data_IF_651162956014
#
_entry.id   IF_651162956014
#
_cell.length_a   1.000
_cell.length_b   1.000
_cell.length_c   1.000
_cell.angle_alpha   90.00
_cell.angle_beta   90.00
_cell.angle_gamma   90.00
#
_symmetry.space_group_name_H-M   'P 1'
#
loop_
_entity.id
_entity.type
_entity.pdbx_description
1 polymer ?
#
# COMPACT_ATOMS: atom_id res chain seq x y z
N UNK A 1 -28.85 5.22 -31.65
CA UNK A 1 -27.67 4.70 -31.04
C UNK A 1 -26.36 5.34 -30.94
N UNK A 2 -25.63 6.05 -30.22
CA UNK A 2 -24.87 7.11 -30.42
C UNK A 2 -23.49 6.43 -30.09
N UNK A 3 -23.17 6.15 -31.33
CA UNK A 3 -21.72 4.90 -31.35
C UNK A 3 -20.50 5.61 -30.71
N UNK A 4 -20.01 6.91 -31.06
CA UNK A 4 -19.36 7.87 -29.91
C UNK A 4 -19.29 7.61 -28.31
N UNK A 5 -20.67 7.55 -27.48
CA UNK A 5 -20.71 7.65 -26.37
C UNK A 5 -20.41 5.87 -26.05
N UNK A 6 -21.08 5.40 -26.92
CA UNK A 6 -20.68 3.63 -26.67
C UNK A 6 -19.20 3.43 -26.86
N UNK A 7 -18.09 3.98 -27.77
CA UNK A 7 -16.65 3.67 -27.13
C UNK A 7 -16.45 3.84 -25.69
N UNK A 8 -16.87 5.48 -26.08
CA UNK A 8 -16.25 6.13 -24.69
C UNK A 8 -17.13 5.17 -23.44
N UNK A 9 -17.94 4.34 -23.11
CA UNK A 9 -18.65 3.57 -21.90
C UNK A 9 -17.78 2.53 -21.86
N UNK A 10 -17.33 2.06 -23.16
CA UNK A 10 -16.38 0.95 -23.22
C UNK A 10 -14.90 1.25 -22.99
N UNK A 11 -14.33 1.93 -22.76
CA UNK A 11 -13.16 2.94 -22.72
C UNK A 11 -12.78 3.29 -21.18
N UNK A 12 -14.18 3.77 -20.67
CA UNK A 12 -14.66 3.96 -18.82
C UNK A 12 -14.67 2.27 -18.07
N UNK A 13 -15.26 1.78 -18.74
CA UNK A 13 -14.81 0.19 -18.43
C UNK A 13 -13.50 -1.12 -18.36
N UNK A 14 -13.21 -0.49 -19.20
CA UNK A 14 -11.59 -0.83 -19.39
C UNK A 14 -10.91 0.13 -18.11
N UNK A 15 -10.66 1.33 -18.15
CA UNK A 15 -10.04 1.90 -17.07
C UNK A 15 -10.63 1.37 -15.31
N UNK A 16 -12.31 1.04 -15.72
CA UNK A 16 -12.31 0.21 -13.84
C UNK A 16 -12.04 -0.81 -13.82
N UNK A 17 -11.87 -2.18 -14.74
CA UNK A 17 -11.26 -3.03 -14.90
C UNK A 17 -9.66 -2.76 -14.36
N UNK A 18 -8.83 -2.10 -15.25
CA UNK A 18 -7.53 -1.50 -14.47
C UNK A 18 -7.35 -0.99 -13.19
N UNK A 19 -8.59 -0.25 -12.11
CA UNK A 19 -8.33 -0.16 -11.10
C UNK A 19 -9.04 -0.70 -10.23
N UNK A 20 -9.66 -2.22 -10.98
CA UNK A 20 -10.40 -3.26 -9.92
C UNK A 20 -8.73 -4.22 -9.48
N UNK A 21 -8.23 -4.42 -10.49
CA UNK A 21 -7.30 -4.81 -10.83
C UNK A 21 -5.88 -4.78 -9.47
N UNK A 22 -5.44 -2.98 -9.85
CA UNK A 22 -4.81 -2.56 -8.78
C UNK A 22 -4.81 -2.78 -7.59
N UNK A 23 -6.73 -2.64 -7.29
CA UNK A 23 -6.87 -2.92 -5.70
C UNK A 23 -6.93 -4.47 -5.59
N UNK A 24 -6.88 -5.35 -6.01
CA UNK A 24 -6.51 -6.75 -5.83
C UNK A 24 -4.98 -6.86 -5.41
N UNK A 25 -4.25 -6.11 -6.29
CA UNK A 25 -2.94 -5.87 -6.49
C UNK A 25 -2.47 -5.77 -5.04
N UNK A 26 -2.88 -4.29 -4.57
CA UNK A 26 -2.50 -3.39 -3.41
C UNK A 26 -3.45 -4.36 -1.93
N UNK A 27 -4.07 -5.51 -2.13
CA UNK A 27 -4.68 -6.07 -0.97
C UNK A 27 -3.64 -7.20 -1.29
N UNK A 28 -3.07 -7.82 -1.69
CA UNK A 28 -2.21 -9.01 -2.03
C UNK A 28 -0.71 -8.58 -2.05
N UNK A 29 -0.23 -7.62 -2.06
CA UNK A 29 0.85 -7.05 -1.83
C UNK A 29 1.99 -7.23 0.22
N UNK A 30 1.62 -7.99 0.54
CA UNK A 30 2.11 -8.22 1.98
C UNK A 30 3.05 -8.91 1.65
N UNK A 31 4.74 -8.91 1.49
CA UNK A 31 5.35 -9.17 1.14
C UNK A 31 6.43 -9.08 2.77
N UNK A 32 5.90 -10.43 4.16
CA UNK A 32 6.39 -10.37 5.25
C UNK A 32 8.10 -10.41 5.02
N UNK A 33 8.39 -11.25 4.38
CA UNK A 33 9.92 -11.54 4.23
C UNK A 33 10.66 -10.01 4.13
N UNK A 34 10.57 -9.26 2.92
CA UNK A 34 10.74 -7.80 2.93
C UNK A 34 10.92 -6.97 4.26
N UNK A 35 9.61 -7.16 4.72
CA UNK A 35 9.38 -6.33 5.85
C UNK A 35 10.57 -6.48 7.35
N UNK A 36 10.57 -8.41 7.23
CA UNK A 36 11.48 -8.80 8.34
C UNK A 36 12.71 -8.60 8.14
N UNK A 37 13.44 -8.40 7.33
CA UNK A 37 14.71 -8.11 6.52
C UNK A 37 15.27 -6.85 6.65
N UNK A 38 14.13 -5.60 6.51
CA UNK A 38 14.25 -4.41 6.86
C UNK A 38 14.55 -3.94 7.98
N UNK A 39 13.21 -4.30 9.13
CA UNK A 39 13.27 -4.43 10.58
C UNK A 39 14.62 -5.17 10.99
N UNK A 40 15.62 -6.29 10.49
CA UNK A 40 16.75 -6.60 10.98
C UNK A 40 17.60 -5.75 10.62
N UNK A 41 17.90 -5.26 9.24
CA UNK A 41 18.77 -4.46 8.95
C UNK A 41 18.65 -3.23 10.16
N UNK A 42 17.26 -2.58 10.60
CA UNK A 42 17.44 -1.20 11.19
C UNK A 42 17.88 -1.53 12.65
N UNK A 43 18.09 -2.24 12.94
CA UNK A 43 18.00 -3.43 14.36
C UNK A 43 19.35 -3.98 14.50
N UNK A 44 20.15 -3.46 13.16
CA UNK A 44 21.98 -4.37 13.01
C UNK A 44 22.24 -2.91 13.07
N UNK A 45 22.19 -1.87 12.13
CA UNK A 45 22.61 -0.76 12.31
C UNK A 45 22.71 -0.32 13.95
N UNK A 46 21.29 -0.20 14.60
CA UNK A 46 21.74 0.38 15.72
C UNK A 46 22.35 -0.26 17.11
N UNK A 47 22.81 -2.07 16.86
CA UNK A 47 23.83 -2.53 17.86
C UNK A 47 24.88 -1.98 17.19
N UNK A 48 25.24 -1.41 15.84
CA UNK A 48 26.54 -0.82 15.41
C UNK A 48 26.49 0.48 16.01
N UNK A 49 25.97 0.97 15.94
CA UNK A 49 25.66 2.45 16.53
C UNK A 49 26.19 2.22 18.04
N UNK A 50 25.65 1.26 18.89
CA UNK A 50 25.74 1.08 20.46
C UNK A 50 26.94 0.15 20.66
N UNK A 51 28.03 0.17 19.81
CA UNK A 51 29.51 0.13 19.97
C UNK A 51 30.12 1.24 20.42
N UNK A 52 29.75 2.35 19.55
CA UNK A 52 30.00 3.72 19.94
C UNK A 52 30.30 4.11 21.25
N UNK A 53 29.51 3.45 22.26
CA UNK A 53 28.98 3.79 23.20
C UNK A 53 29.56 2.74 24.64
N UNK A 54 30.17 1.66 24.05
CA UNK A 54 30.87 0.81 24.88
C UNK A 54 29.86 -0.24 25.67
N UNK A 55 28.62 -0.14 25.17
CA UNK A 55 27.46 -1.11 26.00
C UNK A 55 27.94 -2.72 26.39
N UNK A 56 27.90 -2.91 27.31
CA UNK A 56 27.71 -4.20 27.78
C UNK A 56 26.88 -5.38 26.54
N UNK A 57 27.49 -6.36 26.26
CA UNK A 57 26.96 -7.29 25.43
C UNK A 57 25.44 -7.81 25.41
N UNK A 58 25.01 -7.84 26.64
CA UNK A 58 23.48 -7.67 27.11
C UNK A 58 22.52 -6.65 26.48
N UNK A 59 23.11 -5.30 27.40
CA UNK A 59 22.49 -4.36 26.65
C UNK A 59 22.54 -3.83 25.12
N UNK A 60 23.12 -4.90 24.40
CA UNK A 60 23.51 -4.72 22.62
C UNK A 60 21.87 -5.51 22.38
N UNK A 61 22.05 -6.66 22.72
CA UNK A 61 20.93 -7.86 22.66
C UNK A 61 19.63 -7.12 22.94
N UNK A 62 19.37 -6.36 23.99
CA UNK A 62 18.20 -5.83 24.56
C UNK A 62 18.07 -4.36 23.37
N UNK A 63 19.14 -4.10 23.03
CA UNK A 63 18.87 -2.50 22.23
C UNK A 63 18.56 -3.20 20.93
N UNK A 64 19.18 -4.59 20.21
CA UNK A 64 18.86 -4.98 19.17
C UNK A 64 16.95 -5.59 18.69
N UNK A 65 16.77 -6.46 20.31
CA UNK A 65 15.48 -6.53 20.31
C UNK A 65 14.47 -5.68 20.30
N UNK A 66 14.19 -4.54 20.85
CA UNK A 66 13.66 -3.80 21.32
C UNK A 66 13.67 -2.46 19.84
N UNK A 67 14.86 -2.31 19.29
CA UNK A 67 14.66 -1.99 18.14
C UNK A 67 13.99 -2.39 16.86
N UNK A 68 14.14 -4.19 17.15
CA UNK A 68 13.33 -4.66 16.13
C UNK A 68 11.75 -4.88 16.26
N UNK A 69 11.30 -4.83 17.21
CA UNK A 69 10.07 -4.79 17.41
C UNK A 69 9.31 -3.53 16.92
N UNK A 70 9.93 -2.53 17.41
CA UNK A 70 9.57 -1.57 17.33
C UNK A 70 9.95 -0.74 15.63
N UNK A 71 10.32 -1.61 14.72
CA UNK A 71 10.95 -1.00 13.85
C UNK A 71 9.65 -2.40 13.07
N UNK A 72 9.43 -3.02 12.82
CA UNK A 72 8.41 -4.26 12.80
C UNK A 72 7.23 -3.23 13.27
N UNK A 73 6.83 -2.86 14.28
CA UNK A 73 5.64 -1.93 14.47
C UNK A 73 5.39 -0.72 13.93
N UNK A 74 6.74 -0.04 13.45
CA UNK A 74 5.91 1.27 13.20
C UNK A 74 5.54 0.82 11.22
N UNK A 75 6.87 0.01 10.92
CA UNK A 75 6.12 -0.38 9.83
C UNK A 75 4.97 -0.94 9.16
N UNK A 76 4.32 -1.87 10.15
CA UNK A 76 3.09 -2.29 10.14
C UNK A 76 2.09 -1.01 9.96
N UNK A 77 2.28 -0.37 11.40
CA UNK A 77 1.23 0.53 10.73
C UNK A 77 1.45 1.61 9.77
N UNK A 78 2.64 2.11 9.00
CA UNK A 78 2.74 2.74 7.90
C UNK A 78 2.27 2.68 6.56
N UNK A 79 2.00 1.04 6.73
CA UNK A 79 2.23 0.06 5.45
C UNK A 79 0.08 0.00 5.85
N UNK A 80 0.01 -0.15 7.05
CA UNK A 80 -1.70 0.17 7.11
C UNK A 80 -2.50 1.15 6.81
N UNK A 81 -1.61 2.43 7.11
CA UNK A 81 -2.27 3.86 6.06
C UNK A 81 -2.23 3.75 5.31
N UNK A 82 -0.53 3.84 4.79
CA UNK A 82 -0.64 4.24 2.73
C UNK A 82 -1.74 3.33 2.38
N UNK A 83 -1.62 2.17 2.65
CA UNK A 83 -2.65 0.92 1.82
C UNK A 83 -4.16 1.86 2.26
N UNK A 84 -4.60 2.07 3.17
CA UNK A 84 -5.54 2.40 3.67
C UNK A 84 -6.13 3.49 2.77
N UNK A 85 -4.97 4.88 2.66
CA UNK A 85 -5.18 5.88 1.54
C UNK A 85 -5.05 5.57 0.46
N UNK A 86 -4.19 4.56 -0.45
CA UNK A 86 -4.25 4.27 -1.90
C UNK A 86 -5.22 3.36 -1.94
N UNK A 87 -5.94 2.45 -1.32
CA UNK A 87 -7.12 2.32 -1.42
C UNK A 87 -8.18 2.99 -1.69
N UNK A 88 -8.65 4.38 -0.63
CA UNK A 88 -9.59 5.17 -0.37
C UNK A 88 -9.71 5.74 -1.64
N UNK A 89 -8.35 6.66 -2.26
CA UNK A 89 -8.05 7.09 -3.71
C UNK A 89 -8.92 6.38 -4.55
N UNK A 90 -8.57 4.48 -5.16
CA UNK A 90 -8.99 3.94 -6.12
C UNK A 90 -10.25 3.69 -5.97
N UNK A 91 -11.09 3.93 -4.61
CA UNK A 91 -12.47 3.85 -4.61
C UNK A 91 -13.01 4.97 -4.83
N UNK A 92 -12.59 5.94 -4.81
CA UNK A 92 -13.39 7.53 -5.26
C UNK A 92 -13.26 7.84 -6.27
N UNK A 93 -12.08 7.22 -6.92
CA UNK A 93 -11.79 7.33 -8.66
C UNK A 93 -12.91 6.05 -9.63
N UNK A 94 -12.67 4.99 -8.79
CA UNK A 94 -14.23 3.80 -9.43
C UNK A 94 -15.53 4.02 -9.00
N UNK A 95 -15.91 4.63 -8.10
CA UNK A 95 -17.16 5.64 -7.99
C UNK A 95 -17.06 6.90 -9.34
N UNK A 96 -16.38 7.70 -9.08
CA UNK A 96 -16.39 8.59 -10.55
C UNK A 96 -16.72 8.00 -11.86
N UNK A 97 -15.70 7.37 -12.06
CA UNK A 97 -16.29 6.51 -13.29
C UNK A 97 -17.43 5.51 -13.47
N UNK A 98 -17.78 5.32 -12.24
CA UNK A 98 -19.25 4.09 -12.66
C UNK A 98 -20.39 5.40 -12.79
N UNK A 99 -20.41 6.38 -11.57
CA UNK A 99 -20.75 7.81 -12.38
C UNK A 99 -21.27 8.17 -13.72
N UNK A 100 -19.75 8.01 -14.16
CA UNK A 100 -19.46 8.99 -15.79
C UNK A 100 -20.24 8.02 -16.70
N UNK A 101 -20.27 6.40 -16.54
CA UNK A 101 -20.83 5.59 -17.50
C UNK A 101 -22.24 5.57 -17.64
N UNK A 102 -23.02 5.73 -16.02
CA UNK A 102 -24.16 5.74 -15.44
C UNK A 102 -24.96 6.58 -16.46
N UNK A 103 -24.33 8.30 -16.17
CA UNK A 103 -24.51 9.51 -17.25
C UNK A 103 -24.53 9.04 -18.63
N UNK A 104 -23.78 8.89 -19.47
CA UNK A 104 -23.69 8.23 -20.67
C UNK A 104 -24.71 7.54 -20.85
N UNK A 105 -24.65 6.24 -20.22
CA UNK A 105 -25.75 5.26 -20.56
C UNK A 105 -27.17 5.67 -20.50
N UNK A 106 -27.64 6.70 -19.58
CA UNK A 106 -29.23 7.69 -19.78
C UNK A 106 -29.09 8.40 -20.76
N UNK A 107 -27.97 8.82 -21.32
CA UNK A 107 -28.06 9.78 -22.25
C UNK A 107 -28.28 8.76 -23.65
N UNK A 108 -27.93 7.91 -23.79
CA UNK A 108 -28.48 6.88 -24.75
C UNK A 108 -29.31 5.97 -24.67
N UNK A 109 -30.38 6.27 -23.67
CA UNK A 109 -31.90 5.80 -23.47
C UNK A 109 -33.12 6.96 -24.26
#
# INVERSE_FOLDING_TARGET
MDKEKLNQINELREELRKIDEKMIELSNKGNFLLFFIKSILTAIVFVLVSNLFNLPNQAKIIVFVLIFIMANFFQALIIKHTRKDELENLKKEQIKIQVEIFKLSKDLK
#
